data_IF_552276766062
#
_entry.id   IF_552276766062
#
_cell.length_a   1.000
_cell.length_b   1.000
_cell.length_c   1.000
_cell.angle_alpha   90.00
_cell.angle_beta   90.00
_cell.angle_gamma   90.00
#
_symmetry.space_group_name_H-M   'P 1'
#
loop_
_entity.id
_entity.type
_entity.pdbx_description
1 polymer ?
#
# COMPACT_ATOMS: atom_id res chain seq x y z
N UNK A 1 28.28 9.35 -42.20
CA UNK A 1 27.68 9.24 -40.79
C UNK A 1 28.50 8.72 -40.15
N UNK A 2 28.99 9.35 -38.78
CA UNK A 2 29.74 8.26 -37.85
C UNK A 2 28.46 7.44 -37.09
N UNK A 3 28.98 6.14 -37.27
CA UNK A 3 28.18 5.13 -36.47
C UNK A 3 28.40 5.17 -34.91
N UNK A 4 27.14 5.48 -34.36
CA UNK A 4 27.23 5.92 -32.94
C UNK A 4 27.64 4.10 -32.53
N UNK A 5 28.52 3.83 -31.59
CA UNK A 5 28.20 2.34 -30.96
C UNK A 5 27.96 2.89 -29.95
N UNK A 6 27.30 1.60 -29.45
CA UNK A 6 26.89 1.19 -28.01
C UNK A 6 28.36 0.81 -27.38
N UNK A 7 27.99 1.04 -25.70
CA UNK A 7 29.21 0.88 -24.75
C UNK A 7 29.51 -0.64 -24.91
N UNK A 8 28.90 -1.57 -25.35
CA UNK A 8 29.26 -2.67 -25.30
C UNK A 8 29.80 -3.38 -26.81
N UNK A 9 29.41 -2.59 -28.10
CA UNK A 9 29.94 -3.12 -28.87
C UNK A 9 31.36 -2.46 -29.47
N UNK A 10 31.88 -0.71 -28.58
CA UNK A 10 32.93 -0.28 -28.39
C UNK A 10 34.19 -0.94 -27.61
N UNK A 11 33.43 -1.69 -26.47
CA UNK A 11 34.38 -2.54 -25.48
C UNK A 11 34.76 -4.12 -26.71
N UNK A 12 33.61 -4.29 -27.31
CA UNK A 12 34.06 -5.20 -27.86
C UNK A 12 35.18 -5.42 -29.28
N UNK A 13 34.62 -3.85 -29.81
CA UNK A 13 35.65 -3.68 -30.81
C UNK A 13 37.23 -3.17 -30.46
N UNK A 14 37.41 -3.02 -28.98
CA UNK A 14 38.45 -2.87 -28.62
C UNK A 14 39.18 -4.23 -27.91
N UNK A 15 38.39 -5.30 -28.66
CA UNK A 15 38.96 -6.82 -27.99
C UNK A 15 38.77 -7.03 -26.19
N UNK A 16 37.93 -6.34 -25.73
CA UNK A 16 37.38 -6.23 -24.36
C UNK A 16 35.98 -6.98 -24.41
N UNK A 17 35.90 -7.90 -23.90
CA UNK A 17 34.65 -9.09 -23.61
C UNK A 17 33.71 -8.06 -22.84
N UNK A 18 32.42 -7.48 -22.87
CA UNK A 18 32.14 -6.78 -21.70
C UNK A 18 31.53 -8.00 -20.85
N UNK A 19 32.01 -7.92 -19.60
CA UNK A 19 31.63 -8.26 -18.54
C UNK A 19 30.56 -7.49 -17.87
N UNK A 20 29.46 -8.21 -18.35
CA UNK A 20 28.22 -7.52 -17.99
C UNK A 20 28.37 -8.13 -16.29
N UNK A 21 28.78 -6.98 -15.50
CA UNK A 21 28.73 -7.43 -13.98
C UNK A 21 27.41 -7.63 -13.50
N UNK A 22 26.30 -9.13 -14.14
CA UNK A 22 25.34 -9.21 -13.83
C UNK A 22 25.29 -10.09 -12.42
N UNK A 23 25.05 -9.34 -11.66
CA UNK A 23 24.40 -10.21 -10.14
C UNK A 23 23.37 -10.94 -10.29
N UNK A 24 23.63 -12.63 -9.69
CA UNK A 24 22.34 -13.10 -9.82
C UNK A 24 20.62 -12.71 -9.32
N UNK A 25 20.94 -12.13 -8.35
CA UNK A 25 20.10 -11.27 -7.14
C UNK A 25 19.65 -10.24 -8.29
N UNK A 26 20.18 -9.86 -8.91
CA UNK A 26 19.57 -8.61 -9.70
C UNK A 26 18.68 -9.36 -10.98
N UNK A 27 18.72 -10.25 -10.95
CA UNK A 27 18.11 -10.94 -12.48
C UNK A 27 16.76 -11.14 -11.92
N UNK A 28 16.93 -12.03 -10.61
CA UNK A 28 15.97 -12.94 -9.67
C UNK A 28 14.96 -11.57 -9.24
N UNK A 29 15.50 -10.21 -9.01
CA UNK A 29 14.79 -9.62 -8.66
C UNK A 29 13.63 -8.74 -9.79
N UNK A 30 14.27 -8.21 -11.05
CA UNK A 30 13.74 -7.61 -12.29
C UNK A 30 13.06 -9.26 -12.51
N UNK A 31 13.36 -10.22 -12.86
CA UNK A 31 11.88 -11.27 -13.00
C UNK A 31 10.75 -11.00 -12.25
N UNK A 32 11.38 -11.03 -10.97
CA UNK A 32 9.99 -11.16 -9.70
C UNK A 32 8.92 -9.53 -10.21
N UNK A 33 9.57 -8.66 -10.78
CA UNK A 33 8.94 -7.59 -11.02
C UNK A 33 8.67 -7.44 -11.90
N UNK A 34 8.58 -8.37 -12.91
CA UNK A 34 7.98 -8.37 -14.63
C UNK A 34 7.03 -9.39 -14.44
N UNK A 35 6.97 -10.48 -13.65
CA UNK A 35 5.97 -11.30 -13.41
C UNK A 35 4.45 -10.90 -12.34
N UNK A 36 5.15 -9.74 -11.74
CA UNK A 36 3.91 -9.28 -10.61
C UNK A 36 3.17 -8.43 -11.44
N UNK A 37 1.68 -8.32 -10.90
CA UNK A 37 1.01 -7.35 -11.18
C UNK A 37 0.54 -6.31 -10.40
N UNK A 38 -0.21 -5.21 -10.82
CA UNK A 38 -0.09 -4.36 -9.74
C UNK A 38 -1.14 -4.47 -9.10
N UNK A 39 -0.92 -3.86 -7.65
CA UNK A 39 -2.24 -4.42 -6.45
C UNK A 39 -3.79 -4.29 -7.38
N UNK A 40 -4.32 -4.66 -6.44
CA UNK A 40 -6.14 -4.86 -7.15
C UNK A 40 -6.81 -3.44 -6.91
N UNK A 41 -6.18 -3.11 -5.86
CA UNK A 41 -6.85 -1.56 -5.45
C UNK A 41 -6.03 -0.22 -6.47
N UNK A 42 -5.04 -0.57 -7.33
CA UNK A 42 -4.58 0.41 -7.98
C UNK A 42 -5.38 0.22 -9.62
N UNK A 43 -5.79 -0.67 -9.94
CA UNK A 43 -6.38 -0.52 -11.15
C UNK A 43 -7.28 0.51 -11.66
N UNK A 44 -7.26 1.43 -12.53
CA UNK A 44 -7.80 2.65 -12.76
C UNK A 44 -7.28 3.83 -11.82
N UNK A 45 -6.09 3.51 -11.63
CA UNK A 45 -5.38 5.04 -11.05
C UNK A 45 -4.26 5.60 -11.97
N UNK A 46 -4.15 6.94 -11.99
CA UNK A 46 -3.92 7.31 -12.99
C UNK A 46 -2.37 7.56 -12.59
N UNK A 47 -1.93 6.60 -11.42
CA UNK A 47 -0.45 6.77 -11.43
C UNK A 47 0.36 5.62 -11.89
N UNK A 48 -0.71 4.91 -12.78
CA UNK A 48 -0.14 3.57 -13.76
C UNK A 48 0.08 3.89 -14.68
N UNK A 49 -0.32 5.30 -14.95
CA UNK A 49 -0.09 5.83 -16.78
C UNK A 49 1.65 6.66 -16.36
N UNK A 50 2.54 6.39 -16.86
CA UNK A 50 4.00 6.94 -16.75
C UNK A 50 3.95 7.68 -17.85
N UNK A 51 2.56 8.31 -18.74
CA UNK A 51 2.61 9.58 -19.51
C UNK A 51 1.96 10.94 -18.78
N UNK A 52 0.92 10.44 -17.83
CA UNK A 52 1.00 11.69 -17.07
C UNK A 52 1.63 12.52 -15.84
N UNK A 53 2.18 13.57 -16.25
CA UNK A 53 3.14 14.25 -15.42
C UNK A 53 2.74 14.80 -14.34
N UNK A 54 1.23 14.13 -13.83
CA UNK A 54 0.57 14.86 -12.32
C UNK A 54 -0.62 14.10 -12.38
N UNK A 55 -0.11 12.48 -11.92
CA UNK A 55 -1.34 12.13 -11.90
C UNK A 55 -1.82 12.36 -10.15
N UNK A 56 -3.15 12.04 -10.57
CA UNK A 56 -3.68 11.88 -8.91
C UNK A 56 -4.47 10.87 -8.73
N UNK A 57 -4.45 10.21 -7.21
CA UNK A 57 -4.67 9.06 -6.30
C UNK A 57 -6.37 9.06 -6.81
N UNK A 58 -7.22 7.75 -6.85
CA UNK A 58 -8.19 7.52 -6.89
C UNK A 58 -9.25 8.56 -6.12
N UNK A 59 -10.35 8.85 -6.63
CA UNK A 59 -11.63 9.32 -5.92
C UNK A 59 -11.78 8.81 -4.31
N UNK A 60 -11.76 9.43 -3.33
CA UNK A 60 -12.37 9.23 -1.94
C UNK A 60 -13.10 10.12 -1.24
N UNK A 61 -14.03 9.03 -0.97
CA UNK A 61 -15.02 9.68 0.56
C UNK A 61 -14.08 9.25 2.04
N UNK A 62 -14.11 10.81 2.38
CA UNK A 62 -13.54 11.03 3.85
C UNK A 62 -14.97 10.95 4.76
N UNK A 63 -14.69 10.05 6.14
CA UNK A 63 -15.92 9.91 6.54
C UNK A 63 -15.53 10.59 8.03
N UNK A 64 -14.08 10.54 8.54
CA UNK A 64 -14.08 11.34 9.42
C UNK A 64 -12.53 11.16 9.50
N UNK A 65 -11.09 11.89 10.24
CA UNK A 65 -9.89 11.87 10.39
C UNK A 65 -9.68 10.80 12.04
N UNK A 66 -10.94 10.90 12.78
CA UNK A 66 -10.88 10.37 13.57
C UNK A 66 -9.90 8.81 13.91
N UNK A 67 -9.53 8.29 14.61
CA UNK A 67 -8.88 6.65 14.44
C UNK A 67 -8.65 6.48 16.37
N UNK A 68 -9.49 4.62 16.19
CA UNK A 68 -8.90 4.13 17.43
C UNK A 68 -7.65 3.60 17.86
N UNK A 69 -6.84 3.83 16.39
CA UNK A 69 -5.02 3.52 16.40
C UNK A 69 -4.01 4.61 16.84
N UNK A 70 -3.67 4.49 17.07
CA UNK A 70 -2.17 5.84 17.27
C UNK A 70 -0.68 5.10 16.41
N UNK A 71 -0.85 4.58 15.10
CA UNK A 71 0.33 3.64 14.84
C UNK A 71 1.43 4.92 14.53
N UNK A 72 2.40 4.12 15.02
CA UNK A 72 3.70 5.52 14.90
C UNK A 72 4.39 5.34 13.46
N UNK A 73 3.49 4.71 12.53
CA UNK A 73 4.37 5.91 11.19
C UNK A 73 2.70 6.68 10.34
N UNK A 74 1.80 7.02 11.26
CA UNK A 74 0.63 7.13 10.50
C UNK A 74 0.64 8.40 10.10
N UNK A 75 0.24 8.50 8.30
CA UNK A 75 0.39 9.59 8.34
C UNK A 75 -1.30 10.91 8.14
N UNK A 76 -1.66 9.64 8.38
CA UNK A 76 -2.92 10.84 8.98
C UNK A 76 -3.35 11.28 10.13
N UNK A 77 -2.75 10.86 11.03
CA UNK A 77 -2.28 11.78 12.47
C UNK A 77 -1.36 13.04 12.27
N UNK A 78 -0.52 12.60 11.23
CA UNK A 78 0.68 13.97 10.79
C UNK A 78 -0.53 14.81 9.77
N UNK A 79 -1.50 14.55 9.56
CA UNK A 79 -2.61 15.77 8.41
C UNK A 79 -3.23 16.11 9.92
N UNK A 80 -3.43 15.42 10.96
CA UNK A 80 -4.57 16.11 11.48
C UNK A 80 -3.46 17.04 12.51
N UNK A 81 -2.30 16.34 12.75
CA UNK A 81 -1.85 17.60 13.84
C UNK A 81 -1.03 18.58 13.08
N UNK A 82 -1.44 18.54 12.07
CA UNK A 82 -0.88 20.19 11.12
C UNK A 82 -1.90 20.70 10.77
N UNK A 83 -3.16 20.08 10.81
CA UNK A 83 -4.23 20.78 10.09
C UNK A 83 -5.12 20.55 8.99
N UNK A 84 -4.05 19.55 8.53
CA UNK A 84 -4.43 19.64 6.92
C UNK A 84 -5.19 18.19 6.86
N UNK A 85 -5.68 17.48 7.57
CA UNK A 85 -6.59 16.34 7.83
C UNK A 85 -7.82 16.98 6.96
N UNK A 86 -8.34 16.26 5.16
CA UNK A 86 -9.66 16.08 4.77
C UNK A 86 -11.18 16.75 5.90
N UNK A 87 -11.55 17.26 5.46
CA UNK A 87 -13.12 17.35 6.05
C UNK A 87 -13.73 16.19 5.48
N UNK A 88 -14.99 15.71 6.22
CA UNK A 88 -15.86 14.81 5.65
C UNK A 88 -16.52 15.11 4.07
N UNK A 89 -16.56 14.12 3.50
CA UNK A 89 -17.16 14.72 1.98
C UNK A 89 -16.34 13.68 1.06
N UNK A 90 -16.83 13.99 -0.17
CA UNK A 90 -16.66 13.34 -1.73
C UNK A 90 -14.99 14.30 -2.42
N UNK A 91 -13.80 13.07 -2.33
CA UNK A 91 -13.02 14.29 -3.05
C UNK A 91 -12.60 13.47 -4.44
N UNK A 92 -12.89 14.10 -5.30
CA UNK A 92 -12.95 13.58 -6.72
C UNK A 92 -13.78 14.06 -7.47
N UNK A 93 -14.18 13.56 -8.71
CA UNK A 93 -15.07 13.82 -9.91
C UNK A 93 -15.59 12.84 -10.40
N UNK A 94 -16.78 13.57 -11.33
CA UNK A 94 -17.87 12.85 -11.81
C UNK A 94 -17.27 11.51 -12.78
N UNK A 95 -18.54 10.51 -12.38
CA UNK A 95 -18.30 9.38 -13.19
C UNK A 95 -17.11 8.31 -12.89
N UNK A 96 -16.42 8.39 -11.89
CA UNK A 96 -15.18 7.56 -11.21
C UNK A 96 -15.37 6.07 -11.70
N UNK A 97 -14.43 5.70 -11.72
CA UNK A 97 -14.66 3.90 -11.60
C UNK A 97 -14.21 3.10 -10.53
N UNK A 98 -13.59 4.59 -9.72
CA UNK A 98 -13.31 3.60 -7.94
C UNK A 98 -13.04 4.52 -7.03
N UNK A 99 -13.93 4.14 -6.01
CA UNK A 99 -14.51 5.46 -4.65
C UNK A 99 -13.68 4.58 -3.68
N UNK A 100 -12.57 5.17 -2.93
CA UNK A 100 -11.87 4.78 -1.70
C UNK A 100 -12.47 5.22 -0.77
N UNK A 101 -13.42 4.56 0.43
CA UNK A 101 -13.43 4.59 1.78
C UNK A 101 -13.22 5.21 2.61
N UNK A 102 -12.35 5.81 2.85
CA UNK A 102 -11.24 6.87 4.28
C UNK A 102 -10.17 6.17 3.35
N UNK A 103 -9.13 7.33 3.31
CA UNK A 103 -7.74 7.72 3.30
C UNK A 103 -7.01 8.22 4.36
N UNK A 104 -7.84 8.98 5.50
CA UNK A 104 -7.35 9.71 6.24
C UNK A 104 -8.85 8.95 7.98
N UNK A 105 -8.08 8.88 8.71
CA UNK A 105 -8.65 8.05 9.92
C UNK A 105 -8.84 6.43 9.59
N UNK A 106 -10.44 6.23 10.66
CA UNK A 106 -10.85 4.92 10.66
C UNK A 106 -12.15 4.91 10.42
N UNK A 107 -12.73 4.56 9.16
CA UNK A 107 -14.02 4.76 8.72
C UNK A 107 -14.93 3.97 9.42
N UNK A 108 -14.93 3.09 10.22
CA UNK A 108 -15.45 2.25 11.01
C UNK A 108 -16.17 2.90 12.52
N UNK A 109 -15.39 4.23 12.94
CA UNK A 109 -15.99 4.68 14.03
C UNK A 109 -16.77 5.53 13.65
N UNK A 110 -16.98 5.78 12.01
CA UNK A 110 -18.36 6.70 12.27
C UNK A 110 -19.94 6.04 11.60
N UNK A 111 -20.41 6.63 12.50
CA UNK A 111 -22.08 5.88 12.33
C UNK A 111 -22.71 5.75 11.27
N UNK A 112 -22.43 6.43 10.25
CA UNK A 112 -22.74 7.17 8.96
C UNK A 112 -22.12 6.38 8.11
N UNK A 113 -21.33 5.18 8.18
CA UNK A 113 -20.28 4.65 7.42
C UNK A 113 -21.29 3.54 6.46
N UNK A 114 -22.70 2.86 6.62
CA UNK A 114 -23.51 2.44 6.26
C UNK A 114 -24.33 2.97 5.23
N UNK A 115 -24.61 4.35 5.76
CA UNK A 115 -25.32 5.26 5.24
C UNK A 115 -24.54 6.07 3.72
N UNK A 116 -23.48 6.13 4.09
CA UNK A 116 -22.87 6.80 3.27
C UNK A 116 -22.23 5.27 1.89
N UNK A 117 -22.14 4.50 2.29
CA UNK A 117 -21.76 2.99 1.21
C UNK A 117 -23.41 3.37 0.51
N UNK A 118 -24.32 2.68 1.00
CA UNK A 118 -25.62 2.60 0.19
C UNK A 118 -25.85 4.00 -0.80
N UNK A 119 -25.50 5.14 -0.79
CA UNK A 119 -25.52 6.39 -0.75
C UNK A 119 -24.67 6.49 -2.12
N UNK A 120 -23.34 6.26 -1.68
CA UNK A 120 -22.14 5.96 -3.03
C UNK A 120 -22.52 4.58 -4.03
N UNK A 121 -23.30 3.50 -3.55
CA UNK A 121 -23.86 2.34 -4.25
C UNK A 121 -24.47 3.03 -5.21
N UNK A 122 -25.74 3.51 -4.32
CA UNK A 122 -26.89 4.06 -5.24
C UNK A 122 -26.26 5.38 -6.56
N UNK A 123 -25.26 6.29 -6.16
CA UNK A 123 -25.03 7.15 -6.83
C UNK A 123 -24.08 7.08 -8.05
N UNK A 124 -22.67 5.93 -7.64
CA UNK A 124 -22.30 5.39 -8.63
C UNK A 124 -22.28 4.14 -9.03
N UNK A 125 -23.53 3.36 -9.62
CA UNK A 125 -23.94 1.85 -9.62
C UNK A 125 -22.40 1.07 -10.05
N UNK A 126 -21.67 1.67 -11.14
CA UNK A 126 -21.12 1.22 -11.87
C UNK A 126 -19.18 1.27 -11.31
N UNK A 127 -19.48 2.18 -10.42
CA UNK A 127 -17.68 2.54 -10.03
C UNK A 127 -17.67 1.22 -8.33
N UNK A 128 -16.29 0.58 -8.35
CA UNK A 128 -16.02 0.23 -7.61
C UNK A 128 -15.66 0.53 -6.24
N UNK A 129 -16.01 0.07 -5.09
CA UNK A 129 -16.55 0.79 -3.50
C UNK A 129 -14.82 -0.11 -3.18
N UNK A 130 -14.03 0.61 -2.72
CA UNK A 130 -13.04 -0.42 -1.86
C UNK A 130 -13.15 0.87 -0.43
N UNK A 131 -13.09 -0.22 0.89
CA UNK A 131 -13.10 0.02 2.18
C UNK A 131 -11.47 -0.23 3.06
N UNK A 132 -11.22 0.85 3.14
CA UNK A 132 -9.86 0.56 3.59
C UNK A 132 -9.78 1.18 5.49
N UNK A 133 -9.36 -0.15 5.56
CA UNK A 133 -9.92 -0.07 7.41
C UNK A 133 -8.66 -0.48 8.68
N UNK A 134 -8.22 -0.42 9.25
CA UNK A 134 -7.89 -1.08 10.52
C UNK A 134 -8.34 -2.19 11.20
N UNK A 135 -9.51 -2.40 10.57
CA UNK A 135 -10.27 -3.73 10.84
C UNK A 135 -11.04 -3.87 12.33
N UNK A 136 -10.26 -3.21 12.81
CA UNK A 136 -10.55 -3.37 15.01
C UNK A 136 -12.05 -2.95 15.21
N UNK A 137 -12.66 -2.42 14.45
CA UNK A 137 -14.63 -2.54 14.55
C UNK A 137 -15.57 -3.07 13.65
N UNK A 138 -14.61 -4.26 12.67
CA UNK A 138 -15.57 -4.77 11.98
C UNK A 138 -16.29 -6.19 12.28
N UNK A 139 -17.18 -6.39 12.59
CA UNK A 139 -18.21 -7.33 12.90
C UNK A 139 -18.94 -7.60 12.01
N UNK A 140 -19.22 -9.21 11.79
CA UNK A 140 -19.92 -10.04 11.06
C UNK A 140 -21.07 -9.32 10.50
N UNK A 141 -21.63 -8.65 12.13
CA UNK A 141 -22.65 -7.87 11.73
C UNK A 141 -23.43 -6.69 10.67
N UNK A 142 -22.31 -6.02 11.39
CA UNK A 142 -21.62 -4.99 10.37
C UNK A 142 -21.17 -5.13 8.97
N UNK A 143 -20.63 -6.10 8.88
CA UNK A 143 -20.42 -6.56 7.17
C UNK A 143 -21.07 -6.94 6.63
N UNK A 144 -22.18 -7.60 7.14
CA UNK A 144 -23.67 -8.12 6.13
C UNK A 144 -24.11 -6.46 6.14
N UNK A 145 -24.05 -5.18 6.58
CA UNK A 145 -24.89 -3.98 6.05
C UNK A 145 -24.06 -3.47 5.11
N UNK A 146 -22.68 -3.75 4.36
CA UNK A 146 -22.03 -3.04 3.76
C UNK A 146 -21.85 -3.98 2.65
N UNK A 147 -21.90 -2.70 1.59
CA UNK A 147 -21.65 -3.30 -0.07
C UNK A 147 -20.30 -2.82 -0.22
N UNK A 148 -19.45 -3.67 -0.33
CA UNK A 148 -17.98 -3.10 -1.03
C UNK A 148 -17.75 -4.24 -2.57
N UNK A 149 -17.14 -3.74 -3.07
CA UNK A 149 -15.90 -4.59 -4.42
C UNK A 149 -14.47 -4.88 -3.67
N UNK A 150 -14.12 -4.22 -2.82
CA UNK A 150 -12.72 -4.71 -2.33
C UNK A 150 -12.54 -4.28 -0.54
N UNK A 151 -11.99 -4.74 -0.14
CA UNK A 151 -11.73 -4.73 1.49
C UNK A 151 -10.09 -4.06 1.28
N UNK A 152 -9.47 -3.77 2.08
CA UNK A 152 -8.64 -3.53 2.83
C UNK A 152 -8.02 -3.56 4.02
N UNK A 153 -7.76 -4.41 4.48
CA UNK A 153 -7.44 -4.21 6.26
C UNK A 153 -5.98 -4.16 6.45
N UNK A 154 -5.98 -3.40 7.42
CA UNK A 154 -4.47 -3.35 7.58
C UNK A 154 -3.58 -3.81 9.23
N UNK A 155 -2.92 -4.37 8.81
CA UNK A 155 -2.17 -5.65 9.87
C UNK A 155 -0.20 -5.92 9.59
N UNK A 156 0.35 -5.11 10.67
CA UNK A 156 1.40 -4.96 10.24
C UNK A 156 2.66 -5.36 11.91
N UNK A 157 1.89 -6.64 12.17
CA UNK A 157 2.74 -7.49 13.31
C UNK A 157 2.00 -8.89 12.78
N UNK A 158 2.33 -9.99 13.83
CA UNK A 158 2.17 -11.02 13.69
C UNK A 158 1.84 -11.34 14.99
N UNK A 159 1.69 -10.74 16.14
CA UNK A 159 1.73 -11.10 17.37
C UNK A 159 0.89 -9.72 17.59
N UNK A 160 0.20 -10.31 19.11
CA UNK A 160 -0.44 -9.17 19.66
C UNK A 160 0.47 -8.09 20.50
N UNK A 161 1.50 -8.43 20.88
CA UNK A 161 2.34 -7.04 21.72
C UNK A 161 2.97 -6.02 21.13
N UNK A 162 3.68 -6.76 19.61
CA UNK A 162 3.92 -5.79 18.51
C UNK A 162 3.11 -5.43 18.15
N UNK A 163 1.60 -5.77 17.59
CA UNK A 163 0.78 -5.21 17.06
C UNK A 163 0.29 -3.53 18.04
N UNK A 164 0.52 -4.24 19.04
CA UNK A 164 0.17 -3.11 20.23
C UNK A 164 1.05 -1.90 20.22
N UNK A 165 2.36 -2.45 20.35
CA UNK A 165 3.66 -1.24 19.99
C UNK A 165 3.28 -0.64 19.19
N UNK A 166 3.18 -1.18 17.95
CA UNK A 166 3.06 -0.29 16.57
C UNK A 166 2.02 0.60 16.15
N UNK A 167 0.73 -0.10 16.55
CA UNK A 167 -0.22 0.38 16.44
C UNK A 167 -1.44 1.12 17.74
N UNK A 168 -0.17 1.39 18.72
CA UNK A 168 -0.46 2.07 20.02
C UNK A 168 -2.11 1.42 20.67
N UNK A 169 -2.44 0.22 20.20
CA UNK A 169 -4.09 -0.30 20.72
C UNK A 169 -3.94 -1.50 20.69
N UNK A 170 -4.36 -2.22 21.38
CA UNK A 170 -4.89 -3.87 21.97
C UNK A 170 -6.19 -3.92 21.06
N UNK A 171 -5.65 -4.24 19.89
CA UNK A 171 -6.82 -4.89 18.95
C UNK A 171 -6.32 -6.01 17.82
N UNK A 172 -5.08 -7.07 18.19
CA UNK A 172 -4.89 -7.69 17.36
C UNK A 172 -5.97 -8.80 17.33
N UNK A 173 -6.61 -9.18 18.05
CA UNK A 173 -7.48 -10.90 17.70
C UNK A 173 -9.19 -9.69 17.12
N UNK A 174 -9.24 -8.44 17.36
CA UNK A 174 -10.34 -7.82 16.28
C UNK A 174 -9.77 -7.93 14.78
N UNK A 175 -8.38 -7.29 14.94
CA UNK A 175 -7.82 -7.61 13.60
C UNK A 175 -8.13 -8.95 12.86
N UNK A 176 -7.74 -9.82 13.43
CA UNK A 176 -7.21 -11.05 13.01
C UNK A 176 -9.09 -11.60 12.79
N UNK A 177 -10.05 -11.57 13.37
CA UNK A 177 -11.59 -11.38 13.22
C UNK A 177 -11.63 -11.08 12.27
N UNK A 178 -11.87 -9.95 11.56
CA UNK A 178 -12.21 -8.78 10.74
C UNK A 178 -11.21 -9.39 9.51
N UNK A 179 -10.32 -9.99 9.49
CA UNK A 179 -9.42 -10.62 8.18
C UNK A 179 -10.10 -11.75 8.11
N UNK A 180 -10.53 -12.73 9.17
CA UNK A 180 -11.64 -13.90 9.12
C UNK A 180 -12.63 -13.66 8.30
N UNK A 181 -13.46 -12.57 8.66
CA UNK A 181 -14.90 -12.48 8.29
C UNK A 181 -15.15 -12.00 6.53
N UNK A 182 -13.66 -11.12 6.29
CA UNK A 182 -13.70 -10.56 4.58
C UNK A 182 -13.09 -12.17 3.96
N UNK A 183 -12.05 -12.70 4.84
CA UNK A 183 -11.29 -14.21 3.71
C UNK A 183 -12.73 -14.70 3.46
N UNK A 184 -13.71 -15.08 4.20
CA UNK A 184 -14.82 -15.97 4.29
C UNK A 184 -15.79 -15.58 3.22
N UNK A 185 -15.45 -14.49 2.51
CA UNK A 185 -16.75 -13.82 1.87
C UNK A 185 -16.00 -13.59 -0.13
N UNK A 186 -16.25 -14.30 -0.36
CA UNK A 186 -15.72 -14.42 -1.70
C UNK A 186 -15.92 -13.92 -2.87
N UNK A 187 -17.24 -12.93 -2.67
CA UNK A 187 -18.34 -12.05 -3.68
C UNK A 187 -17.17 -10.56 -3.29
N UNK A 188 -16.18 -10.41 -2.44
CA UNK A 188 -15.17 -9.08 -1.88
C UNK A 188 -14.10 -9.43 -2.38
N UNK A 189 -13.07 -8.64 -3.06
CA UNK A 189 -11.74 -9.08 -2.74
C UNK A 189 -11.61 -8.60 -2.20
N UNK A 190 -10.94 -9.37 -0.93
CA UNK A 190 -9.86 -8.89 0.38
C UNK A 190 -8.60 -8.77 0.05
N UNK A 191 -8.33 -7.90 0.67
CA UNK A 191 -7.03 -7.35 0.97
C UNK A 191 -6.13 -7.35 2.31
N UNK A 192 -5.07 -7.77 2.58
CA UNK A 192 -4.12 -7.27 4.03
C UNK A 192 -3.07 -6.28 3.48
N UNK A 193 -3.04 -5.41 3.73
CA UNK A 193 -2.26 -3.83 4.01
C UNK A 193 -1.07 -4.17 4.93
N UNK A 194 0.31 -4.71 4.75
CA UNK A 194 1.56 -4.36 6.06
C UNK A 194 2.49 -3.06 4.87
N UNK A 195 2.73 -2.28 6.06
CA UNK A 195 4.03 -1.19 5.69
C UNK A 195 5.33 -1.60 6.08
N UNK A 196 5.65 -1.97 4.98
CA UNK A 196 7.39 -2.06 5.01
C UNK A 196 8.23 -1.57 5.88
N UNK A 197 8.32 -1.83 7.57
CA UNK A 197 9.06 -1.21 8.42
C UNK A 197 10.44 -1.78 8.60
N UNK A 198 11.14 -2.11 7.88
CA UNK A 198 12.46 -3.19 8.32
C UNK A 198 12.94 -2.25 9.44
N UNK A 199 13.62 -3.52 9.92
CA UNK A 199 13.91 -3.45 11.75
C UNK A 199 12.93 -3.49 12.90
N UNK A 200 12.02 -2.60 12.16
CA UNK A 200 10.77 -3.21 12.65
C UNK A 200 9.98 -4.68 12.83
N UNK A 201 9.57 -4.72 11.37
CA UNK A 201 8.57 -6.04 11.26
C UNK A 201 8.76 -6.92 10.01
N UNK A 202 10.33 -7.21 9.44
CA UNK A 202 11.00 -8.14 9.27
C UNK A 202 10.45 -9.59 8.98
N UNK A 203 10.71 -9.75 10.19
CA UNK A 203 10.10 -11.40 10.54
C UNK A 203 8.47 -11.31 10.08
N UNK A 204 7.98 -10.33 10.61
CA UNK A 204 6.34 -10.20 10.63
C UNK A 204 5.30 -10.45 9.03
N UNK A 205 6.58 -10.00 8.18
CA UNK A 205 5.91 -10.04 7.07
C UNK A 205 5.76 -11.21 6.43
N UNK A 206 6.37 -12.47 6.24
CA UNK A 206 5.90 -13.15 6.07
C UNK A 206 4.63 -14.52 6.73
N UNK A 207 5.12 -14.14 7.90
CA UNK A 207 4.00 -14.77 9.08
C UNK A 207 2.70 -14.04 8.69
N UNK A 208 2.73 -12.76 8.48
CA UNK A 208 1.41 -12.05 7.98
C UNK A 208 1.13 -12.76 6.65
N UNK A 209 1.84 -13.00 5.82
CA UNK A 209 1.70 -13.58 4.01
C UNK A 209 0.82 -15.17 4.72
N UNK A 210 1.30 -16.03 5.90
CA UNK A 210 1.41 -16.82 6.06
C UNK A 210 -0.57 -16.90 6.49
N UNK A 211 0.14 -16.01 7.55
CA UNK A 211 -1.94 -15.99 8.61
C UNK A 211 -2.97 -15.45 7.47
N UNK A 212 -2.61 -14.47 6.74
CA UNK A 212 -3.40 -14.49 5.65
C UNK A 212 -3.98 -15.17 4.67
N UNK A 213 -3.04 -15.82 4.42
CA UNK A 213 -3.77 -17.02 3.75
C UNK A 213 -4.54 -18.11 4.18
N UNK A 214 -3.94 -18.47 5.25
CA UNK A 214 -4.86 -19.52 5.99
C UNK A 214 -6.56 -18.75 5.97
N UNK A 215 -6.81 -17.56 6.16
CA UNK A 215 -7.91 -16.67 6.52
C UNK A 215 -8.28 -16.53 5.66
N UNK A 216 -7.73 -17.06 4.21
CA UNK A 216 -8.20 -16.94 2.67
C UNK A 216 -8.65 -15.86 2.22
N UNK A 217 -7.42 -14.68 2.75
CA UNK A 217 -7.61 -13.22 1.83
C UNK A 217 -6.73 -13.96 0.84
N UNK A 218 -7.02 -12.88 -0.16
CA UNK A 218 -6.75 -12.80 -1.77
C UNK A 218 -5.58 -12.77 -1.98
N UNK A 219 -5.27 -11.49 -1.44
CA UNK A 219 -3.96 -10.52 -1.86
C UNK A 219 -3.46 -10.31 -0.54
N UNK A 220 -2.18 -9.96 -0.75
CA UNK A 220 -1.12 -8.74 0.51
C UNK A 220 -0.72 -7.40 -0.35
N UNK A 221 -0.93 -6.39 -0.06
CA UNK A 221 -0.43 -5.16 -0.01
C UNK A 221 1.01 -5.03 0.45
N UNK A 222 2.20 -4.97 0.02
CA UNK A 222 3.26 -4.77 0.98
C UNK A 222 3.46 -3.23 0.49
N UNK A 223 3.39 -2.18 1.35
CA UNK A 223 3.15 -1.03 0.78
C UNK A 223 4.37 0.01 1.85
N UNK A 224 5.91 0.54 0.98
CA UNK A 224 6.65 1.02 1.36
C UNK A 224 6.00 2.08 2.41
N UNK A 225 7.08 1.96 3.40
CA UNK A 225 6.98 3.20 4.68
C UNK A 225 7.52 4.61 4.23
N UNK A 226 6.41 5.35 3.76
CA UNK A 226 6.56 7.02 3.78
C UNK A 226 6.84 7.34 5.28
N UNK A 227 8.41 8.24 5.53
CA UNK A 227 8.26 9.12 6.43
C UNK A 227 8.03 10.13 7.34
N UNK A 228 7.43 10.50 7.75
CA UNK A 228 7.10 12.08 8.00
C UNK A 228 7.84 12.80 9.10
N UNK A 229 8.15 13.78 9.12
CA UNK A 229 9.00 14.42 9.93
C UNK A 229 8.57 14.22 11.37
N UNK A 230 7.17 14.28 11.85
CA UNK A 230 6.34 14.19 13.01
C UNK A 230 6.35 12.53 13.51
N UNK A 231 7.02 11.69 12.55
CA UNK A 231 6.78 10.32 13.05
C UNK A 231 8.42 9.81 13.49
N UNK A 232 9.41 10.22 13.29
CA UNK A 232 11.11 10.15 12.52
C UNK A 232 11.74 9.70 14.46
N UNK A 233 11.18 10.45 15.37
CA UNK A 233 11.54 10.09 16.63
C UNK A 233 10.57 8.98 17.03
N UNK A 234 9.57 8.50 16.65
CA UNK A 234 8.09 7.00 17.19
C UNK A 234 9.31 6.17 16.43
N UNK A 235 9.71 6.17 14.75
CA UNK A 235 9.95 5.26 14.01
C UNK A 235 11.68 5.25 14.34
N UNK A 236 12.46 6.02 15.04
CA UNK A 236 13.69 5.57 15.50
C UNK A 236 13.61 4.57 16.32
N UNK A 237 12.74 5.53 17.52
CA UNK A 237 12.60 4.42 18.79
C UNK A 237 12.16 3.00 18.78
N UNK A 238 11.35 2.99 17.90
CA UNK A 238 11.05 1.61 17.12
C UNK A 238 11.88 0.72 16.97
N UNK A 239 13.14 1.05 16.49
CA UNK A 239 14.25 0.33 15.80
C UNK A 239 13.83 0.54 14.18
N UNK A 240 13.67 1.31 13.33
CA UNK A 240 13.42 1.54 12.20
C UNK A 240 14.32 1.96 11.52
N UNK A 241 15.21 0.57 10.35
CA UNK A 241 16.58 0.99 9.53
C UNK A 241 16.09 2.26 8.42
N UNK A 242 16.15 2.94 8.35
CA UNK A 242 16.19 4.20 7.71
C UNK A 242 16.80 3.56 6.69
N UNK A 243 17.70 3.47 5.92
CA UNK A 243 18.31 3.06 4.69
C UNK A 243 17.71 1.97 4.01
N UNK A 244 17.15 0.71 4.90
CA UNK A 244 16.78 -0.13 4.43
C UNK A 244 15.41 0.04 4.04
N UNK A 245 14.90 1.41 4.62
CA UNK A 245 13.30 1.86 4.39
C UNK A 245 12.93 2.45 2.89
N UNK A 246 14.30 3.32 2.59
CA UNK A 246 14.52 3.63 1.04
C UNK A 246 14.71 2.29 0.03
N UNK A 247 14.96 1.04 0.63
CA UNK A 247 15.99 0.38 -0.21
C UNK A 247 14.43 -0.36 -1.32
N UNK A 248 14.42 -0.14 -2.71
CA UNK A 248 13.70 -0.97 -3.51
C UNK A 248 14.15 -2.14 -3.31
N UNK A 249 15.42 -2.58 -3.00
CA UNK A 249 15.96 -4.47 -3.15
C UNK A 249 15.95 -5.14 -2.05
N UNK A 250 15.62 -4.39 -0.75
CA UNK A 250 14.95 -4.87 0.33
C UNK A 250 13.49 -5.12 0.75
N UNK A 251 12.97 -3.96 -0.05
CA UNK A 251 11.50 -4.17 -0.01
C UNK A 251 10.89 -5.21 -0.90
N UNK A 252 11.84 -5.63 -2.38
CA UNK A 252 11.63 -6.56 -3.00
C UNK A 252 11.34 -8.05 -2.25
N UNK A 253 12.52 -8.31 -1.80
CA UNK A 253 13.11 -9.58 -1.26
C UNK A 253 11.80 -9.99 0.34
N UNK A 254 11.60 -8.86 0.45
CA UNK A 254 10.57 -8.73 1.72
C UNK A 254 9.39 -9.45 0.68
N UNK A 255 8.99 -8.68 0.15
CA UNK A 255 7.64 -9.08 -1.20
C UNK A 255 8.04 -10.65 -1.38
N UNK A 256 9.11 -10.83 -1.78
CA UNK A 256 9.27 -12.15 -2.05
C UNK A 256 9.13 -13.34 -1.53
N UNK A 257 9.72 -13.07 -0.12
CA UNK A 257 9.89 -14.55 0.96
C UNK A 257 8.27 -14.33 1.35
N UNK A 258 7.58 -13.13 1.05
CA UNK A 258 5.76 -13.25 1.93
C UNK A 258 5.01 -13.77 0.42
N UNK A 259 5.54 -14.06 -0.69
CA UNK A 259 5.11 -14.23 -2.05
C UNK A 259 4.92 -16.24 -1.77
N UNK A 260 5.37 -16.98 -1.12
CA UNK A 260 5.55 -18.00 -0.99
C UNK A 260 4.36 -18.56 -0.27
N UNK A 261 3.57 -17.19 0.23
CA UNK A 261 2.23 -17.54 0.69
C UNK A 261 0.54 -17.28 0.01
N UNK A 262 0.92 -16.45 -0.17
CA UNK A 262 0.13 -15.41 -0.83
C UNK A 262 -0.20 -14.54 -2.11
N UNK A 263 -0.63 -14.49 -2.85
CA UNK A 263 -0.57 -13.16 -3.83
C UNK A 263 -0.13 -11.81 -3.26
N UNK A 264 1.45 -11.57 -3.29
CA UNK A 264 1.90 -10.41 -3.05
C UNK A 264 1.80 -9.41 -3.98
N UNK A 265 1.42 -7.52 -4.01
CA UNK A 265 1.91 -7.09 -4.65
C UNK A 265 2.43 -5.70 -3.83
N UNK A 266 3.01 -5.13 -4.73
CA UNK A 266 3.35 -3.83 -4.16
C UNK A 266 2.88 -2.49 -4.53
N UNK A 267 3.02 -1.10 -4.36
CA UNK A 267 2.11 -0.01 -4.86
C UNK A 267 2.33 0.27 -6.24
N UNK A 268 1.38 0.28 -6.83
CA UNK A 268 1.54 -0.10 -8.42
C UNK A 268 2.17 1.43 -9.09
N UNK A 269 2.30 2.75 -8.48
CA UNK A 269 3.04 3.55 -9.37
C UNK A 269 4.27 3.70 -9.31
N UNK A 270 4.86 2.90 -8.70
CA UNK A 270 6.67 2.02 -7.91
C UNK A 270 6.61 0.46 -9.22
N UNK A 271 5.77 -0.01 -9.10
CA UNK A 271 5.74 -1.09 -10.07
C UNK A 271 6.18 -0.51 -11.44
N UNK A 272 5.28 -0.12 -11.88
CA UNK A 272 5.28 0.50 -13.65
C UNK A 272 6.58 0.95 -13.47
N UNK A 273 7.25 2.03 -12.52
CA UNK A 273 8.21 2.35 -12.78
C UNK A 273 9.62 1.28 -12.73
N UNK A 274 9.34 0.68 -11.89
CA UNK A 274 10.55 -0.51 -11.71
C UNK A 274 10.25 -1.29 -13.26
N UNK A 275 9.38 -1.68 -13.88
CA UNK A 275 9.25 -2.90 -14.65
C UNK A 275 10.17 -2.18 -16.00
N UNK A 276 10.28 -0.46 -16.03
CA UNK A 276 11.28 0.24 -17.07
C UNK A 276 12.77 0.23 -17.05
N UNK A 277 13.27 -0.37 -15.62
CA UNK A 277 13.95 -0.49 -15.53
C UNK A 277 14.99 -1.99 -15.37
N UNK A 278 16.50 -1.94 -16.25
CA UNK A 278 17.00 -3.31 -16.14
C UNK A 278 17.76 -3.94 -14.60
N UNK A 279 18.11 -5.05 -14.73
CA UNK A 279 18.34 -5.65 -13.67
C UNK A 279 19.33 -4.86 -12.67
N UNK A 280 20.61 -3.86 -13.12
CA UNK A 280 21.71 -3.56 -12.50
C UNK A 280 20.97 -1.98 -11.41
N UNK A 281 20.33 -2.03 -12.68
CA UNK A 281 19.62 -0.12 -12.42
C UNK A 281 17.97 -0.50 -10.57
N UNK A 282 17.78 -1.32 -11.45
CA UNK A 282 16.74 -1.63 -10.09
C UNK A 282 17.70 -2.49 -8.93
N UNK A 283 18.56 -3.06 -8.99
CA UNK A 283 19.18 -3.46 -7.87
C UNK A 283 19.96 -1.99 -6.73
N UNK A 284 19.86 -1.42 -7.18
CA UNK A 284 20.83 -0.17 -6.43
C UNK A 284 19.49 1.18 -6.35
N UNK A 285 18.18 0.83 -6.54
CA UNK A 285 17.16 1.64 -6.80
C UNK A 285 16.90 1.83 -4.97
N UNK A 286 16.85 3.59 -5.23
CA UNK A 286 16.27 4.27 -3.62
C UNK A 286 15.01 4.97 -4.16
N UNK A 287 14.11 4.69 -2.99
CA UNK A 287 13.23 5.39 -2.93
C UNK A 287 13.48 6.86 -2.11
N UNK A 288 12.88 8.25 -2.37
CA UNK A 288 12.75 9.19 -1.02
C UNK A 288 11.92 8.94 -0.41
N UNK A 289 11.58 8.38 0.53
CA UNK A 289 10.67 8.05 1.30
C UNK A 289 10.18 9.09 2.39
N UNK A 290 10.75 10.44 2.23
CA UNK A 290 10.90 11.68 3.18
C UNK A 290 9.47 12.20 2.55
N UNK A 291 8.71 12.52 3.37
CA UNK A 291 7.54 13.42 3.17
C UNK A 291 6.62 14.49 4.19
N UNK A 292 6.83 16.07 4.13
CA UNK A 292 6.54 16.70 5.18
C UNK A 292 5.40 16.57 5.41
N UNK A 293 4.23 16.86 4.30
CA UNK A 293 2.61 17.39 5.03
C UNK A 293 1.73 15.80 3.66
N UNK A 294 1.08 15.13 3.99
CA UNK A 294 0.94 14.14 3.26
C UNK A 294 -1.07 15.13 2.92
N UNK A 295 -1.01 15.71 1.79
CA UNK A 295 -2.30 16.41 1.23
C UNK A 295 -3.37 15.51 0.38
N UNK A 296 -4.41 15.81 0.19
CA UNK A 296 -5.45 15.69 -0.80
C UNK A 296 -4.85 16.39 -1.61
N UNK A 297 -4.59 15.91 -2.88
CA UNK A 297 -4.92 16.33 -4.09
C UNK A 297 -6.09 16.90 -4.93
N UNK A 298 -6.92 16.37 -4.72
CA UNK A 298 -8.31 16.51 -4.85
C UNK A 298 -9.22 17.49 -4.54
N UNK A 299 -10.20 18.05 -5.61
CA UNK A 299 -11.27 18.66 -4.82
C UNK A 299 -12.17 18.26 -4.05
N UNK A 300 -13.09 18.93 -3.12
CA UNK A 300 -14.04 18.45 -2.56
C UNK A 300 -15.34 18.45 -3.38
N UNK A 301 -16.35 17.71 -3.98
CA UNK A 301 -17.32 17.61 -4.79
C UNK A 301 -18.88 17.92 -3.50
N UNK A 302 -20.16 18.32 -3.36
CA UNK A 302 -21.20 18.15 -2.62
C UNK A 302 -21.67 17.09 -3.54
N UNK A 303 -22.30 15.95 -3.38
CA UNK A 303 -23.09 15.08 -3.74
C UNK A 303 -23.77 14.10 -2.73
#
# INVERSE_FOLDING_TARGET
MKKRYSWEELARAMGIEPQRLENKEARELKKFVDEMTWPTHCNYCQGLDLTNPNPVHHPSYELTPACNHDCIFCYSNVAVKLGKAPKPGYYGWDNPKVITISQYGEPLLSPRIVEVNKMLRKRFPEARLDLQTNGSLLTRELWEKLDFDLVMISLNAADREKHRRIANADTFEQVVNALKIVGEDKSVRSVVRTVFMPGINDEDIPKIAELAASLGIDEMHLQPLTIHELNVERLKKAGLDFERAESIRELLKAAMEAKKYIDVRISGCILVQLKQMDPITLYSVRRVAREVVPLVKRSKLDI
#
